data_IF_443642002512
#
_entry.id   IF_443642002512
#
_cell.length_a   1.000
_cell.length_b   1.000
_cell.length_c   1.000
_cell.angle_alpha   90.00
_cell.angle_beta   90.00
_cell.angle_gamma   90.00
#
_symmetry.space_group_name_H-M   'P 1'
#
loop_
_entity.id
_entity.type
_entity.pdbx_description
1 polymer ?
#
# COMPACT_ATOMS: atom_id res chain seq x y z
N UNK A 1 -11.08 -1.31 -3.05
CA UNK A 1 -12.11 -2.65 -2.46
C UNK A 1 -11.80 -3.80 -2.53
N UNK A 2 -12.52 -4.18 -3.52
CA UNK A 2 -13.41 -5.63 -3.95
C UNK A 2 -11.50 -6.18 -4.70
N UNK A 3 -11.07 -5.52 -5.53
CA UNK A 3 -10.03 -5.84 -5.99
C UNK A 3 -8.34 -6.62 -5.06
N UNK A 4 -8.69 -5.56 -4.19
CA UNK A 4 -7.89 -6.16 -3.27
C UNK A 4 -8.05 -7.09 -2.17
N UNK A 5 -9.51 -6.90 -2.00
CA UNK A 5 -9.91 -8.33 -1.49
C UNK A 5 -9.76 -9.74 -1.76
N UNK A 6 -10.25 -10.04 -3.63
CA UNK A 6 -10.07 -10.95 -4.20
C UNK A 6 -8.61 -11.44 -4.14
N UNK A 7 -7.34 -9.89 -4.49
CA UNK A 7 -6.11 -10.04 -4.47
C UNK A 7 -5.37 -10.79 -3.41
N UNK A 8 -6.30 -10.13 -1.63
CA UNK A 8 -5.43 -11.36 -0.58
C UNK A 8 -6.33 -12.99 -0.45
N UNK A 9 -7.44 -12.40 -0.98
CA UNK A 9 -7.99 -14.15 -0.93
C UNK A 9 -6.98 -14.93 -1.82
N UNK A 10 -7.06 -14.80 -3.57
CA UNK A 10 -5.99 -15.65 -3.75
C UNK A 10 -4.89 -15.86 -3.50
N UNK A 11 -4.00 -14.77 -2.54
CA UNK A 11 -2.58 -15.52 -2.25
C UNK A 11 -2.69 -15.71 -0.58
N UNK A 12 -3.61 -15.47 0.22
CA UNK A 12 -3.60 -16.23 1.84
C UNK A 12 -5.09 -17.15 2.22
N UNK A 13 -5.76 -17.41 1.20
CA UNK A 13 -6.69 -18.78 0.98
C UNK A 13 -7.59 -18.76 2.21
N UNK A 14 -7.18 -17.97 3.07
CA UNK A 14 -7.76 -17.90 4.45
C UNK A 14 -8.18 -16.46 4.93
N UNK A 15 -9.96 -16.47 5.42
CA UNK A 15 -10.96 -15.31 5.45
C UNK A 15 -10.51 -14.65 6.77
N UNK A 16 -10.01 -15.68 7.95
CA UNK A 16 -9.51 -14.95 8.52
C UNK A 16 -8.59 -14.11 8.84
N UNK A 17 -7.52 -14.39 7.71
CA UNK A 17 -6.12 -13.90 7.11
C UNK A 17 -6.65 -12.44 6.63
N UNK A 18 -7.24 -12.25 5.94
CA UNK A 18 -7.37 -11.50 5.14
C UNK A 18 -8.90 -10.31 5.64
N UNK A 19 -9.34 -11.05 6.79
CA UNK A 19 -10.15 -10.08 7.49
C UNK A 19 -9.50 -8.95 8.47
N UNK A 20 -8.27 -9.21 8.74
CA UNK A 20 -7.67 -8.32 9.73
C UNK A 20 -7.29 -6.85 9.16
N UNK A 21 -5.83 -7.22 7.63
CA UNK A 21 -5.90 -6.10 7.10
C UNK A 21 -7.04 -5.44 6.63
N UNK A 22 -8.08 -5.98 5.69
CA UNK A 22 -9.54 -5.44 5.59
C UNK A 22 -10.05 -4.62 6.65
N UNK A 23 -10.24 -4.72 8.32
CA UNK A 23 -10.48 -3.91 9.38
C UNK A 23 -9.70 -2.83 9.52
N UNK A 24 -8.68 -3.18 9.28
CA UNK A 24 -7.98 -2.13 9.71
C UNK A 24 -7.36 -1.31 8.67
N UNK A 25 -7.36 -1.10 7.02
CA UNK A 25 -8.11 -0.38 6.19
C UNK A 25 -9.27 0.01 5.83
N UNK A 26 -10.41 -0.53 6.40
CA UNK A 26 -11.68 0.30 6.47
C UNK A 26 -11.63 1.09 7.47
N UNK A 27 -10.72 0.78 9.20
CA UNK A 27 -11.24 1.63 10.04
C UNK A 27 -10.47 2.82 9.96
N UNK A 28 -9.02 2.85 8.75
CA UNK A 28 -8.22 4.17 8.39
C UNK A 28 -8.82 4.70 7.80
N UNK A 29 -9.70 4.18 6.88
CA UNK A 29 -10.41 5.03 5.56
C UNK A 29 -11.90 5.48 6.04
N UNK A 30 -12.15 5.19 7.19
CA UNK A 30 -13.57 5.55 7.52
C UNK A 30 -13.05 7.20 8.98
N UNK A 31 -12.00 6.68 9.83
CA UNK A 31 -11.37 8.09 10.72
C UNK A 31 -10.62 8.56 9.81
N UNK A 32 -10.09 8.73 8.41
CA UNK A 32 -9.59 9.75 8.09
C UNK A 32 -10.80 10.93 7.15
N UNK A 33 -11.68 9.95 6.60
CA UNK A 33 -12.81 10.52 5.74
C UNK A 33 -13.44 10.69 6.86
N UNK A 34 -14.12 10.65 8.16
CA UNK A 34 -14.60 11.24 9.20
C UNK A 34 -14.04 12.16 9.96
N UNK A 35 -12.65 12.12 9.98
CA UNK A 35 -12.35 13.43 10.42
C UNK A 35 -12.47 15.06 9.61
N UNK A 36 -11.68 14.46 7.93
CA UNK A 36 -12.10 15.11 6.90
C UNK A 36 -13.75 16.27 6.97
N UNK A 37 -14.72 15.43 7.08
CA UNK A 37 -16.00 15.47 7.30
C UNK A 37 -16.37 16.39 8.12
N UNK A 38 -15.45 16.08 9.72
CA UNK A 38 -16.43 16.48 10.68
C UNK A 38 -15.34 17.91 11.01
N UNK A 39 -14.67 18.45 10.15
CA UNK A 39 -13.76 19.38 10.34
C UNK A 39 -14.60 20.36 9.13
N UNK A 40 -15.36 19.96 8.42
CA UNK A 40 -15.96 20.77 7.84
C UNK A 40 -16.20 21.06 6.33
N UNK A 41 -14.95 20.07 6.01
CA UNK A 41 -14.49 20.57 4.92
C UNK A 41 -15.14 19.25 3.73
N UNK A 42 -16.10 19.61 2.01
CA UNK A 42 -16.28 19.17 1.69
C UNK A 42 -15.91 18.03 0.59
N UNK A 43 -16.05 16.82 0.46
CA UNK A 43 -16.29 15.66 -0.06
C UNK A 43 -16.46 16.20 -1.73
N UNK A 44 -14.96 16.51 -2.49
CA UNK A 44 -14.94 16.39 -3.58
C UNK A 44 -14.54 15.38 -4.58
N UNK A 45 -13.93 15.37 -5.68
CA UNK A 45 -13.43 13.85 -6.53
C UNK A 45 -12.10 13.77 -6.39
N UNK A 46 -11.14 15.04 -6.08
CA UNK A 46 -9.80 14.59 -5.11
C UNK A 46 -10.11 14.12 -3.49
N UNK A 47 -10.66 14.62 -3.03
CA UNK A 47 -10.85 13.84 -1.79
C UNK A 47 -11.65 12.14 -1.87
N UNK A 48 -12.03 12.06 -2.71
CA UNK A 48 -12.84 10.39 -3.09
C UNK A 48 -11.34 9.81 -3.28
N UNK A 49 -10.57 10.01 -3.72
CA UNK A 49 -9.54 9.41 -3.82
C UNK A 49 -8.52 9.24 -2.45
N UNK A 50 -8.69 9.73 -1.58
CA UNK A 50 -7.60 9.70 -0.38
C UNK A 50 -8.49 8.72 0.18
N UNK A 51 -9.83 7.56 -0.25
CA UNK A 51 -9.67 6.36 0.29
C UNK A 51 -9.01 5.22 -0.72
N UNK A 52 -9.00 5.82 -2.14
CA UNK A 52 -8.39 4.59 -2.81
C UNK A 52 -7.12 4.54 -2.65
N UNK A 53 -6.33 5.74 -2.13
CA UNK A 53 -5.07 5.32 -1.69
C UNK A 53 -4.28 5.02 -0.73
N UNK A 54 -5.39 5.32 0.77
CA UNK A 54 -5.11 4.95 1.64
C UNK A 54 -5.04 3.46 1.80
N UNK A 55 -6.24 2.71 1.48
CA UNK A 55 -6.35 1.01 1.37
C UNK A 55 -5.64 0.42 1.02
N UNK A 56 -4.99 0.42 -0.32
CA UNK A 56 -3.76 -0.23 -0.38
C UNK A 56 -2.80 -0.25 0.66
N UNK A 57 -2.34 0.93 1.04
CA UNK A 57 -1.28 1.20 2.18
C UNK A 57 -1.38 0.63 3.49
N UNK A 58 -2.84 0.51 3.83
CA UNK A 58 -3.22 0.12 5.24
C UNK A 58 -3.35 -1.25 4.71
N UNK A 59 -3.30 -2.05 4.03
CA UNK A 59 -3.35 -3.05 4.24
C UNK A 59 -2.08 -4.18 3.53
N UNK A 60 -1.19 -2.90 2.85
CA UNK A 60 0.47 -3.45 3.03
C UNK A 60 1.16 -3.29 4.47
N UNK A 61 0.86 -2.82 4.91
CA UNK A 61 1.60 -2.35 6.02
C UNK A 61 1.08 -3.98 6.98
N UNK A 62 -0.07 -3.89 6.98
CA UNK A 62 -1.02 -5.37 7.56
C UNK A 62 -0.75 -7.07 7.43
N UNK A 63 0.03 -6.29 6.18
CA UNK A 63 0.61 -8.10 5.70
C UNK A 63 1.71 -8.31 5.84
N UNK A 64 2.56 -7.19 6.03
CA UNK A 64 3.94 -7.72 6.28
C UNK A 64 3.97 -7.84 7.78
N UNK A 65 3.45 -7.51 8.76
CA UNK A 65 3.43 -7.98 9.87
C UNK A 65 2.78 -9.14 9.89
N UNK A 66 1.83 -9.81 9.34
CA UNK A 66 0.55 -11.14 9.32
C UNK A 66 2.26 -12.51 8.99
N UNK A 67 2.83 -11.71 7.56
CA UNK A 67 3.74 -12.62 6.84
C UNK A 67 5.03 -12.83 7.69
N UNK A 68 5.39 -12.14 7.98
CA UNK A 68 6.95 -12.20 9.50
C UNK A 68 6.05 -13.05 10.47
N UNK A 69 5.08 -13.05 11.06
CA UNK A 69 4.35 -13.62 12.20
C UNK A 69 4.70 -15.02 11.59
N UNK A 70 3.64 -15.29 10.33
CA UNK A 70 4.11 -16.43 9.79
C UNK A 70 5.23 -17.14 9.46
N UNK A 71 6.57 -16.72 8.94
CA UNK A 71 7.66 -17.30 8.66
C UNK A 71 8.22 -17.29 10.29
N UNK A 72 8.31 -16.82 11.02
CA UNK A 72 9.04 -17.10 12.46
C UNK A 72 7.92 -17.57 13.45
N UNK A 73 6.68 -17.89 13.22
CA UNK A 73 5.97 -18.56 14.33
C UNK A 73 6.22 -19.94 14.31
N UNK A 74 6.34 -21.18 15.20
CA UNK A 74 6.41 -22.50 14.89
C UNK A 74 5.43 -23.05 16.25
N UNK A 75 4.68 -24.14 16.01
CA UNK A 75 3.58 -24.78 16.63
C UNK A 75 4.30 -25.51 17.77
N UNK A 76 4.13 -24.70 18.98
CA UNK A 76 3.71 -24.40 20.62
C UNK A 76 4.92 -23.61 20.95
N UNK A 77 4.93 -22.46 20.64
CA UNK A 77 5.14 -21.10 21.08
C UNK A 77 4.27 -20.48 21.26
N UNK A 78 4.72 -19.75 22.10
CA UNK A 78 3.63 -18.32 22.90
C UNK A 78 3.00 -17.20 21.76
N UNK A 79 2.03 -17.13 20.85
CA UNK A 79 2.25 -16.11 19.82
C UNK A 79 2.88 -14.74 20.40
N UNK A 80 2.29 -14.24 21.68
CA UNK A 80 2.43 -12.79 22.52
C UNK A 80 3.92 -12.63 21.97
N UNK A 81 4.99 -13.52 22.10
CA UNK A 81 6.54 -13.64 22.55
C UNK A 81 7.12 -13.68 20.56
N UNK A 82 6.42 -14.19 20.22
CA UNK A 82 6.71 -13.90 18.70
C UNK A 82 6.12 -12.77 17.77
N UNK A 83 4.83 -12.35 17.99
CA UNK A 83 4.32 -10.97 17.75
C UNK A 83 5.16 -9.51 18.35
N UNK A 84 5.85 -9.73 19.55
CA UNK A 84 6.07 -8.65 19.90
C UNK A 84 7.66 -8.65 19.43
N UNK A 85 8.04 -9.29 18.97
CA UNK A 85 9.62 -9.91 18.50
C UNK A 85 9.36 -9.61 17.01
N UNK A 86 8.68 -9.61 16.39
CA UNK A 86 7.70 -9.22 14.53
C UNK A 86 7.50 -7.88 14.52
N UNK A 87 7.15 -7.14 15.41
CA UNK A 87 6.79 -5.64 15.59
C UNK A 87 8.32 -4.66 16.19
N UNK A 88 9.07 -5.39 17.04
CA UNK A 88 10.41 -4.70 17.37
C UNK A 88 10.89 -4.57 15.84
N UNK A 89 10.95 -5.79 15.42
CA UNK A 89 11.99 -5.92 13.94
C UNK A 89 11.31 -5.05 13.24
N UNK A 90 10.10 -4.89 12.60
CA UNK A 90 9.12 -4.07 11.71
C UNK A 90 9.07 -2.56 11.97
N UNK A 91 9.03 -2.28 13.08
CA UNK A 91 8.81 -0.97 13.76
C UNK A 91 9.54 -0.01 12.92
N UNK A 92 10.59 -0.24 13.12
CA UNK A 92 11.79 0.61 12.49
C UNK A 92 11.65 1.32 11.22
N UNK A 93 11.38 -0.46 10.04
CA UNK A 93 11.18 -0.18 8.83
C UNK A 93 10.01 0.90 8.30
N UNK A 94 8.98 0.43 8.73
CA UNK A 94 7.53 0.77 8.85
C UNK A 94 7.53 2.35 9.50
N UNK A 95 8.11 2.34 9.84
CA UNK A 95 8.06 4.07 10.64
C UNK A 95 8.52 4.94 9.73
N UNK A 96 9.93 4.32 9.23
CA UNK A 96 10.44 5.15 7.70
C UNK A 96 9.96 5.59 6.93
N UNK A 97 8.95 4.38 6.60
CA UNK A 97 8.18 4.16 5.63
C UNK A 97 7.06 4.82 5.29
N UNK A 98 6.36 5.23 6.96
CA UNK A 98 4.97 6.07 6.45
C UNK A 98 5.49 7.39 7.09
N UNK A 99 6.34 7.55 7.61
CA UNK A 99 6.84 8.88 8.03
C UNK A 99 7.89 9.79 6.68
N UNK A 100 7.68 9.03 5.38
CA UNK A 100 8.49 9.40 4.51
C UNK A 100 7.59 10.00 3.29
N UNK A 101 6.51 8.40 3.23
CA UNK A 101 5.44 8.66 2.79
C UNK A 101 4.19 10.16 2.99
N UNK A 102 4.56 10.10 4.09
CA UNK A 102 3.32 11.31 4.65
C UNK A 102 4.00 12.62 4.40
N UNK A 103 5.06 12.58 4.96
CA UNK A 103 5.97 13.44 4.55
C UNK A 103 5.92 14.09 2.88
N UNK A 104 6.09 13.26 2.01
CA UNK A 104 5.74 13.38 0.21
C UNK A 104 4.06 13.75 0.37
N UNK A 105 3.21 13.34 0.80
CA UNK A 105 1.80 13.73 0.42
C UNK A 105 1.50 15.17 1.07
N UNK A 106 2.39 15.36 2.47
CA UNK A 106 2.04 16.54 2.90
C UNK A 106 2.86 17.61 2.35
N UNK A 107 3.98 17.59 1.51
CA UNK A 107 4.51 18.53 0.60
C UNK A 107 3.27 19.47 -0.24
N UNK A 108 2.06 18.47 -0.62
CA UNK A 108 1.63 19.01 -1.32
C UNK A 108 0.39 20.10 -0.88
N UNK A 109 0.68 20.30 0.59
CA UNK A 109 0.32 21.53 1.30
C UNK A 109 0.53 22.51 0.52
N UNK A 110 1.76 22.73 0.18
CA UNK A 110 2.75 23.97 -0.62
C UNK A 110 1.95 24.38 -2.17
N UNK A 111 1.49 23.50 -2.84
CA UNK A 111 0.75 24.16 -3.71
C UNK A 111 0.00 25.11 -3.95
N UNK A 112 -0.56 25.90 -4.63
CA UNK A 112 -1.59 26.81 -4.66
C UNK A 112 -2.88 26.54 -5.06
N UNK A 113 -3.14 25.29 -4.78
CA UNK A 113 -4.17 24.38 -5.45
C UNK A 113 -5.17 23.69 -4.04
N UNK A 114 -6.21 24.95 -3.39
CA UNK A 114 -6.86 24.10 -2.38
C UNK A 114 -7.28 22.89 -2.53
N UNK A 115 -7.89 21.84 -3.25
CA UNK A 115 -8.24 20.88 -3.24
C UNK A 115 -7.19 19.92 -3.34
N UNK A 116 -5.75 19.86 -3.69
CA UNK A 116 -4.56 19.58 -3.32
C UNK A 116 -4.20 19.58 -2.26
N UNK A 117 -4.26 20.53 -1.55
CA UNK A 117 -3.93 20.91 -0.22
C UNK A 117 -4.47 19.84 0.79
N UNK A 118 -5.83 19.95 0.39
CA UNK A 118 -7.00 19.18 1.48
C UNK A 118 -6.51 17.62 1.15
N UNK A 119 -6.33 17.19 0.35
CA UNK A 119 -6.31 15.64 -0.58
C UNK A 119 -4.38 15.21 0.14
N UNK A 120 -3.70 16.11 -0.15
CA UNK A 120 -2.16 15.88 0.28
C UNK A 120 -2.42 15.52 1.91
N UNK A 121 -2.90 16.56 3.15
CA UNK A 121 -2.80 16.50 4.20
C UNK A 121 -3.36 15.35 4.61
N UNK A 122 -4.96 14.95 4.54
CA UNK A 122 -5.56 13.97 4.85
C UNK A 122 -4.93 12.60 4.51
N UNK A 123 -4.59 12.65 2.96
CA UNK A 123 -3.26 10.79 2.87
C UNK A 123 -2.72 11.01 3.47
N UNK A 124 -1.63 12.22 3.88
CA UNK A 124 -0.61 12.03 4.99
C UNK A 124 -1.06 11.59 6.43
N UNK A 125 -1.72 12.65 7.17
CA UNK A 125 -2.91 12.11 8.33
C UNK A 125 -3.08 10.85 8.35
N UNK A 126 -3.82 10.02 7.18
CA UNK A 126 -4.12 8.56 7.41
C UNK A 126 -2.62 7.53 6.62
N UNK A 127 -1.89 8.03 6.34
CA UNK A 127 -0.49 7.27 6.49
C UNK A 127 -0.70 6.89 7.60
N UNK A 128 -0.28 7.56 8.64
CA UNK A 128 0.04 8.16 9.99
C UNK A 128 -0.59 7.31 10.78
N UNK A 129 -2.19 7.24 10.70
CA UNK A 129 -3.10 6.64 10.96
C UNK A 129 -2.70 5.59 10.73
N UNK A 130 -3.06 4.94 9.58
CA UNK A 130 -2.87 3.56 9.42
C UNK A 130 -1.67 2.88 10.21
N UNK A 131 -0.74 3.49 9.95
CA UNK A 131 0.81 2.78 10.92
C UNK A 131 0.82 2.72 12.66
N UNK A 132 -0.30 3.51 12.48
CA UNK A 132 -0.44 3.70 14.68
C UNK A 132 -1.75 2.47 14.79
N UNK A 133 -2.84 2.48 13.59
CA UNK A 133 -4.10 1.49 14.18
C UNK A 133 -3.14 -0.01 13.20
N UNK A 134 -2.08 -0.25 12.87
CA UNK A 134 -1.84 -1.33 11.94
C UNK A 134 -0.93 -2.03 13.45
N UNK A 135 -0.28 -1.41 14.00
CA UNK A 135 0.51 -1.86 15.08
C UNK A 135 -0.42 -2.14 16.27
N UNK A 136 -0.87 -1.37 16.31
CA UNK A 136 -1.73 -1.82 18.05
C UNK A 136 -2.50 -3.01 17.48
N UNK A 137 -3.80 -2.85 16.48
CA UNK A 137 -4.53 -3.88 16.23
C UNK A 137 -4.13 -5.17 15.45
N UNK A 138 -3.35 -5.41 14.70
CA UNK A 138 -2.79 -6.68 13.97
C UNK A 138 -2.47 -7.45 15.19
N UNK A 139 -1.08 -7.10 16.13
CA UNK A 139 -1.13 -7.86 17.67
C UNK A 139 -1.65 -8.48 18.98
N UNK A 140 -2.83 -7.34 18.86
CA UNK A 140 -3.98 -7.73 19.95
C UNK A 140 -4.80 -8.30 18.85
N UNK A 141 -5.18 -8.63 17.45
CA UNK A 141 -5.51 -9.62 17.02
C UNK A 141 -5.29 -11.22 16.96
N UNK A 142 -3.45 -11.01 16.57
CA UNK A 142 -2.88 -12.11 16.64
C UNK A 142 -3.03 -13.09 18.29
N UNK A 143 -2.70 -12.23 19.00
CA UNK A 143 -2.98 -12.39 20.41
C UNK A 143 -4.53 -13.30 20.67
N UNK A 144 -5.39 -13.38 20.28
CA UNK A 144 -6.37 -13.45 20.81
C UNK A 144 -6.88 -14.79 19.82
N UNK A 145 -6.16 -14.91 18.89
CA UNK A 145 -6.43 -16.05 17.88
C UNK A 145 -6.15 -17.41 18.45
N UNK A 146 -6.99 -18.29 18.53
CA UNK A 146 -6.87 -20.02 18.84
C UNK A 146 -5.49 -20.90 18.45
N UNK A 147 -4.71 -21.41 19.07
CA UNK A 147 -3.55 -22.35 18.64
C UNK A 147 -4.51 -22.98 17.05
N UNK A 148 -5.21 -23.41 16.89
CA UNK A 148 -5.59 -23.73 15.99
C UNK A 148 -5.80 -22.62 14.15
N UNK A 149 -6.30 -21.63 15.03
CA UNK A 149 -5.95 -20.76 13.37
C UNK A 149 -4.71 -20.22 13.77
N UNK A 150 -3.77 -20.23 14.19
CA UNK A 150 -2.29 -19.88 14.03
C UNK A 150 -1.64 -20.93 13.17
N UNK A 151 -2.06 -22.27 13.58
CA UNK A 151 -1.53 -23.08 12.59
C UNK A 151 -2.30 -23.39 11.33
N UNK A 152 -3.05 -23.02 11.06
CA UNK A 152 -4.04 -22.82 9.62
C UNK A 152 -3.42 -21.71 9.00
N UNK A 153 -3.06 -20.80 9.75
CA UNK A 153 -2.50 -19.45 9.51
C UNK A 153 -0.94 -20.02 8.75
N UNK A 154 -0.27 -20.39 9.80
CA UNK A 154 1.12 -21.17 8.92
C UNK A 154 1.25 -22.16 7.60
N UNK A 155 0.04 -22.62 7.74
CA UNK A 155 0.26 -24.04 6.48
C UNK A 155 -0.29 -23.13 5.70
N UNK A 156 -1.61 -22.63 5.50
CA UNK A 156 -1.97 -21.75 4.13
C UNK A 156 -0.55 -20.79 3.64
N UNK A 157 -0.20 -19.98 4.42
CA UNK A 157 0.83 -19.07 3.77
C UNK A 157 2.09 -19.91 3.27
N UNK A 158 2.63 -21.21 3.79
CA UNK A 158 3.72 -22.47 3.34
C UNK A 158 3.31 -22.47 2.25
N UNK A 159 1.87 -23.09 2.37
CA UNK A 159 1.34 -24.05 1.26
C UNK A 159 1.46 -22.80 -0.55
N UNK A 160 1.01 -22.04 -0.02
CA UNK A 160 1.81 -21.04 -0.94
C UNK A 160 2.87 -20.69 -1.55
N UNK A 161 4.08 -21.25 -1.15
CA UNK A 161 5.21 -20.91 -1.04
C UNK A 161 5.80 -22.62 -2.07
N UNK A 162 5.12 -23.39 -1.87
CA UNK A 162 5.36 -24.66 -3.22
C UNK A 162 4.81 -24.31 -4.40
N UNK A 163 5.72 -24.41 -5.40
CA UNK A 163 5.56 -25.29 -7.49
C UNK A 163 4.33 -24.14 -7.64
N UNK A 164 4.04 -22.99 -7.31
CA UNK A 164 3.55 -21.90 -8.45
C UNK A 164 4.52 -21.24 -9.15
N UNK A 165 3.56 -21.05 -10.34
CA UNK A 165 4.29 -20.34 -11.62
C UNK A 165 4.83 -19.17 -11.23
N UNK A 166 4.59 -18.38 -10.06
CA UNK A 166 5.09 -17.36 -9.55
C UNK A 166 6.59 -17.48 -8.72
N UNK A 167 6.68 -18.59 -8.16
CA UNK A 167 8.05 -19.37 -7.88
C UNK A 167 8.86 -19.68 -8.91
N UNK A 168 8.38 -19.99 -10.02
CA UNK A 168 9.32 -20.35 -11.64
C UNK A 168 9.50 -18.91 -12.03
N UNK A 169 8.29 -17.97 -11.54
CA UNK A 169 8.83 -16.17 -12.37
C UNK A 169 9.73 -15.51 -11.81
N UNK A 170 9.77 -15.63 -10.30
CA UNK A 170 10.95 -15.37 -9.25
C UNK A 170 12.38 -15.95 -9.40
N UNK A 171 12.22 -17.49 -9.69
CA UNK A 171 13.71 -17.82 -9.99
C UNK A 171 14.24 -17.30 -11.67
N UNK A 172 13.20 -17.17 -12.38
CA UNK A 172 13.46 -16.54 -13.50
C UNK A 172 14.38 -14.93 -13.92
N UNK A 173 13.57 -14.77 -12.89
CA UNK A 173 14.02 -12.90 -12.00
C UNK A 173 15.39 -13.37 -11.83
N UNK A 174 15.27 -14.08 -10.49
CA UNK A 174 16.82 -14.04 -9.91
C UNK A 174 17.71 -14.44 -11.28
N UNK A 175 17.76 -15.81 -11.95
CA UNK A 175 18.25 -16.20 -12.91
C UNK A 175 19.20 -14.94 -14.02
N UNK A 176 18.08 -14.21 -13.88
CA UNK A 176 18.08 -12.84 -14.96
C UNK A 176 19.28 -12.38 -13.97
N UNK A 177 18.90 -11.72 -12.99
CA UNK A 177 19.33 -10.20 -12.35
C UNK A 177 21.24 -11.11 -11.99
N UNK A 178 21.54 -11.83 -11.53
CA UNK A 178 22.61 -12.63 -11.29
C UNK A 178 23.52 -12.69 -12.51
N UNK A 179 22.49 -13.46 -13.57
CA UNK A 179 23.43 -14.11 -14.71
C UNK A 179 24.01 -12.58 -15.53
N UNK A 180 22.75 -11.96 -15.74
CA UNK A 180 22.73 -10.70 -16.92
C UNK A 180 23.28 -9.04 -16.02
N UNK A 181 23.71 -9.00 -15.23
CA UNK A 181 23.73 -7.78 -14.28
C UNK A 181 24.32 -6.79 -15.23
N UNK A 182 25.26 -6.52 -15.76
CA UNK A 182 25.82 -5.68 -16.50
C UNK A 182 24.59 -4.90 -17.60
N UNK A 183 24.27 -6.26 -18.49
CA UNK A 183 23.46 -5.86 -19.63
C UNK A 183 22.15 -5.37 -18.88
N UNK A 184 21.82 -5.83 -17.18
CA UNK A 184 20.55 -4.91 -17.09
C UNK A 184 20.74 -3.48 -16.61
N UNK A 185 22.02 -3.54 -16.31
CA UNK A 185 21.87 -1.73 -15.74
C UNK A 185 22.86 -1.28 -16.71
N UNK A 186 23.33 -1.56 -17.89
CA UNK A 186 23.21 -1.34 -18.97
C UNK A 186 21.78 -0.68 -19.86
N UNK A 187 20.84 -1.48 -19.65
CA UNK A 187 19.71 -1.40 -20.09
C UNK A 187 18.69 -0.54 -19.05
N UNK A 188 18.89 -0.91 -17.93
CA UNK A 188 18.49 0.58 -17.00
C UNK A 188 18.91 1.97 -17.68
N UNK A 189 19.93 1.91 -17.11
CA UNK A 189 20.51 3.12 -17.95
C UNK A 189 20.54 3.73 -19.28
N UNK A 190 20.45 3.01 -20.02
CA UNK A 190 19.78 3.52 -21.11
C UNK A 190 18.31 4.31 -21.33
N UNK A 191 17.42 3.16 -20.79
CA UNK A 191 15.88 3.38 -20.35
C UNK A 191 15.84 4.81 -19.74
N UNK A 192 16.59 5.04 -18.58
CA UNK A 192 16.32 6.01 -17.52
C UNK A 192 16.90 7.58 -18.55
N UNK A 193 17.96 7.43 -19.50
CA UNK A 193 18.28 8.46 -20.29
C UNK A 193 17.94 8.80 -21.73
N UNK A 194 16.82 7.92 -21.75
CA UNK A 194 15.90 7.91 -23.05
C UNK A 194 14.56 8.72 -22.18
N UNK A 195 14.25 8.43 -20.83
CA UNK A 195 12.82 9.28 -20.00
C UNK A 195 13.40 10.40 -20.06
N UNK A 196 14.94 10.76 -19.24
CA UNK A 196 15.21 11.90 -19.26
C UNK A 196 15.22 12.92 -20.20
N UNK A 197 15.54 12.39 -22.01
CA UNK A 197 15.61 13.38 -22.90
C UNK A 197 13.69 13.19 -23.07
N UNK A 198 12.85 12.63 -22.80
CA UNK A 198 11.60 12.62 -22.94
C UNK A 198 10.91 13.43 -22.04
N UNK A 199 11.60 14.14 -20.84
CA UNK A 199 11.17 14.80 -20.24
C UNK A 199 11.33 16.27 -20.81
N UNK A 200 12.06 16.24 -21.65
CA UNK A 200 12.55 17.75 -22.09
C UNK A 200 11.26 17.91 -22.96
N UNK A 201 11.05 16.85 -23.90
CA UNK A 201 9.77 17.19 -25.13
C UNK A 201 8.36 17.32 -24.58
N UNK A 202 8.06 17.56 -23.28
CA UNK A 202 7.39 17.80 -22.24
C UNK A 202 6.52 19.25 -22.71
N UNK A 203 5.16 19.46 -23.46
CA UNK A 203 4.81 20.48 -23.58
C UNK A 203 3.62 20.85 -23.10
N UNK A 204 3.94 20.95 -21.48
CA UNK A 204 2.64 21.11 -20.54
C UNK A 204 1.35 22.65 -20.86
N UNK A 205 0.80 21.85 -22.19
CA UNK A 205 -0.50 22.66 -22.82
C UNK A 205 -1.78 21.92 -22.22
N UNK A 206 -2.02 22.90 -20.96
CA UNK A 206 -3.04 22.30 -19.65
C UNK A 206 -4.42 23.61 -20.34
N UNK A 207 -4.94 23.22 -21.40
CA UNK A 207 -5.93 24.24 -21.49
C UNK A 207 -7.18 23.61 -21.60
N UNK A 208 -7.84 23.82 -20.78
CA UNK A 208 -9.41 22.59 -20.28
C UNK A 208 -10.20 22.72 -21.52
N UNK A 209 -9.78 23.63 -22.45
CA UNK A 209 -11.03 24.44 -23.66
C UNK A 209 -10.87 23.17 -24.31
N UNK A 210 -9.48 22.67 -24.57
CA UNK A 210 -8.95 21.55 -25.89
C UNK A 210 -9.42 20.23 -25.36
N UNK A 211 -9.74 19.62 -23.99
CA UNK A 211 -10.11 18.86 -23.62
C UNK A 211 -11.85 18.46 -24.49
N UNK A 212 -12.39 19.33 -25.02
CA UNK A 212 -13.89 18.95 -25.50
C UNK A 212 -13.23 19.18 -26.81
N UNK A 213 -14.84 18.31 -27.69
CA UNK A 213 -14.30 18.41 -29.25
C UNK A 213 -14.38 19.47 -29.55
N UNK A 214 -13.84 19.40 -30.93
CA UNK A 214 -13.35 20.63 -31.95
C UNK A 214 -14.66 21.38 -31.54
N UNK A 215 -15.68 20.87 -32.35
CA UNK A 215 -17.15 20.92 -32.43
C UNK A 215 -18.02 21.91 -31.19
N UNK A 216 -17.34 21.58 -29.94
CA UNK A 216 -18.34 21.67 -28.89
C UNK A 216 -18.36 23.25 -28.60
N UNK A 217 -19.56 23.85 -28.27
CA UNK A 217 -19.83 25.58 -27.48
C UNK A 217 -18.54 26.05 -26.92
N UNK A 218 -17.99 25.60 -25.94
CA UNK A 218 -16.91 26.22 -25.18
C UNK A 218 -15.50 26.37 -25.97
N UNK A 219 -15.05 25.24 -26.74
CA UNK A 219 -14.18 25.62 -27.59
C UNK A 219 -14.36 26.60 -29.07
N UNK A 220 -15.68 27.04 -29.24
CA UNK A 220 -16.28 27.87 -30.56
C UNK A 220 -16.29 28.98 -30.20
N UNK A 221 -16.33 29.27 -28.60
CA UNK A 221 -16.79 30.63 -28.71
C UNK A 221 -15.25 31.23 -27.87
#
# INVERSE_FOLDING_TARGET
>A
GLMIFVLLFVFFRNLTLISAPMVVAMATVIITMGALIGMGFTVHIMSSMIAIFLMPIAVVDSVHILSEFSDRYKPGQKANEVITTVVEHLFKPMLFTSLTSSAGFFSLMLTPIPPVQIFGAYIGFGILLAFVITLTFIPAYISRMSGASLQKLQQSLHKGKSDTLLQRGIDRVRYVALNYKSALLITFTIVSAVSVWGITQIQINDNPVRWFKSDHEIRVA
#
